data_IF_948762775601
#
_entry.id   IF_948762775601
#
_cell.length_a   1.000
_cell.length_b   1.000
_cell.length_c   1.000
_cell.angle_alpha   90.00
_cell.angle_beta   90.00
_cell.angle_gamma   90.00
#
_symmetry.space_group_name_H-M   'P 1'
#
loop_
_entity.id
_entity.type
_entity.pdbx_description
1 polymer ?
#
# COMPACT_ATOMS: atom_id res chain seq x y z
N UNK A 1 -12.82 -0.89 23.61
CA UNK A 1 -11.71 0.17 23.92
C UNK A 1 -10.33 -0.92 24.61
N UNK A 2 -10.13 -2.17 23.31
CA UNK A 2 -9.34 -3.21 24.11
C UNK A 2 -8.10 -3.22 23.25
N UNK A 3 -7.30 -3.60 24.12
CA UNK A 3 -5.88 -4.19 23.68
C UNK A 3 -5.35 -3.54 23.16
N UNK A 4 -4.61 -1.87 22.91
CA UNK A 4 -3.73 -1.47 22.78
C UNK A 4 -2.00 -1.84 23.41
N UNK A 5 -2.00 -2.50 24.34
CA UNK A 5 -0.37 -2.39 25.10
C UNK A 5 -0.62 -4.29 25.49
N UNK A 6 -1.52 -4.83 24.66
CA UNK A 6 -1.05 -6.46 24.75
C UNK A 6 -0.50 -7.42 23.83
N UNK A 7 -0.66 -6.90 22.61
CA UNK A 7 0.33 -7.33 21.43
C UNK A 7 2.09 -7.22 21.74
N UNK A 8 3.48 -8.74 22.37
CA UNK A 8 4.27 -8.25 22.37
C UNK A 8 4.96 -7.61 20.82
N UNK A 9 6.37 -6.91 21.36
CA UNK A 9 6.35 -6.52 20.06
C UNK A 9 7.66 -7.48 18.96
N UNK A 10 7.53 -8.33 19.35
CA UNK A 10 8.20 -9.52 18.74
C UNK A 10 7.10 -9.88 17.45
N UNK A 11 5.96 -9.91 18.28
CA UNK A 11 4.75 -10.51 17.28
C UNK A 11 4.22 -9.42 15.86
N UNK A 12 4.69 -8.25 16.54
CA UNK A 12 4.23 -7.14 15.38
C UNK A 12 4.94 -7.45 14.52
N UNK A 13 6.37 -8.10 14.79
CA UNK A 13 7.87 -7.84 13.31
C UNK A 13 7.42 -9.16 12.94
N UNK A 14 7.13 -10.18 13.24
CA UNK A 14 6.61 -11.52 12.57
C UNK A 14 5.25 -11.36 12.04
N UNK A 15 4.14 -10.82 12.33
CA UNK A 15 3.12 -10.87 11.40
C UNK A 15 3.54 -9.79 10.12
N UNK A 16 4.07 -8.58 10.43
CA UNK A 16 4.71 -7.75 9.04
C UNK A 16 5.52 -8.80 8.04
N UNK A 17 6.53 -9.27 8.85
CA UNK A 17 7.57 -10.67 7.89
C UNK A 17 6.84 -11.10 7.39
N UNK A 18 5.53 -11.83 7.64
CA UNK A 18 5.01 -13.21 7.33
C UNK A 18 4.24 -12.33 6.01
N UNK A 19 3.64 -11.04 6.27
CA UNK A 19 3.05 -10.15 5.38
C UNK A 19 3.96 -9.92 4.33
N UNK A 20 5.31 -9.15 4.58
CA UNK A 20 6.24 -9.02 3.83
C UNK A 20 6.47 -10.33 3.10
N UNK A 21 6.63 -11.20 3.34
CA UNK A 21 7.46 -12.54 3.12
C UNK A 21 6.21 -13.39 1.67
N UNK A 22 5.09 -13.14 1.68
CA UNK A 22 4.06 -13.56 0.98
C UNK A 22 3.59 -12.29 0.42
N UNK A 23 3.71 -10.93 0.12
CA UNK A 23 2.83 -10.01 -0.45
C UNK A 23 3.53 -9.99 -1.61
N UNK A 24 2.99 -10.07 -2.55
CA UNK A 24 3.45 -10.32 -4.25
C UNK A 24 2.33 -9.54 -5.10
N UNK A 25 3.11 -8.41 -6.16
CA UNK A 25 1.83 -7.90 -6.47
C UNK A 25 1.41 -6.23 -6.31
N UNK A 26 0.53 -5.57 -6.54
CA UNK A 26 -0.22 -4.11 -6.14
C UNK A 26 0.18 -4.19 -4.63
N UNK A 27 0.53 -2.79 -4.26
CA UNK A 27 0.40 -2.05 -2.71
C UNK A 27 -1.37 -2.28 -2.23
N UNK A 28 -1.96 -2.64 -2.88
CA UNK A 28 -2.99 -3.06 -2.58
C UNK A 28 -3.73 -4.47 -1.87
N UNK A 29 -2.66 -5.26 -2.40
CA UNK A 29 -3.06 -6.56 -1.71
C UNK A 29 -2.42 -6.32 0.06
N UNK A 30 -1.56 -5.46 0.29
CA UNK A 30 -1.42 -5.19 1.47
C UNK A 30 -2.09 -4.67 2.25
N UNK A 31 -3.26 -4.12 2.23
CA UNK A 31 -4.36 -3.75 2.39
C UNK A 31 -5.34 -5.17 3.23
N UNK A 32 -5.61 -5.60 1.83
CA UNK A 32 -6.39 -7.13 2.30
C UNK A 32 -5.45 -8.25 3.28
N UNK A 33 -4.40 -8.26 3.76
CA UNK A 33 -3.35 -8.78 4.38
C UNK A 33 -3.39 -8.15 6.18
N UNK A 34 -3.71 -7.01 5.62
CA UNK A 34 -3.74 -5.44 6.72
C UNK A 34 -5.06 -6.31 7.64
N UNK A 35 -6.18 -6.31 6.64
CA UNK A 35 -7.67 -6.56 7.15
C UNK A 35 -7.47 -7.43 8.05
N UNK A 36 -7.19 -8.88 7.18
CA UNK A 36 -7.34 -10.25 7.78
C UNK A 36 -6.38 -10.48 8.83
N UNK A 37 -5.79 -10.17 9.05
CA UNK A 37 -4.60 -10.41 10.06
C UNK A 37 -4.93 -9.29 11.44
N UNK A 38 -5.02 -8.07 11.26
CA UNK A 38 -5.19 -7.34 12.48
C UNK A 38 -6.74 -6.91 12.62
N UNK A 39 -7.82 -6.97 11.97
CA UNK A 39 -8.99 -6.42 11.88
C UNK A 39 -9.99 -8.07 12.26
N UNK A 40 -9.56 -8.94 10.75
CA UNK A 40 -10.43 -9.73 11.20
C UNK A 40 -10.14 -11.27 12.30
N UNK A 41 -8.87 -11.44 12.28
CA UNK A 41 -8.63 -12.55 13.08
C UNK A 41 -7.76 -12.16 14.13
N UNK A 42 -7.50 -11.04 14.26
CA UNK A 42 -6.60 -10.58 16.00
C UNK A 42 -7.71 -9.67 16.63
N UNK A 43 -8.50 -9.20 16.15
CA UNK A 43 -9.61 -8.01 16.48
C UNK A 43 -8.71 -7.01 17.01
N UNK A 44 -7.51 -6.34 16.62
CA UNK A 44 -7.03 -5.31 17.46
C UNK A 44 -6.76 -4.18 16.76
N UNK A 45 -7.50 -4.16 15.42
CA UNK A 45 -7.84 -2.72 14.65
C UNK A 45 -9.20 -2.81 14.82
N UNK A 46 -10.00 -1.47 14.28
CA UNK A 46 -11.17 -1.59 13.70
C UNK A 46 -11.07 -0.70 12.19
N UNK A 47 -11.85 -1.62 11.33
CA UNK A 47 -11.95 -1.11 10.11
C UNK A 47 -11.69 0.48 10.02
N UNK A 48 -12.34 1.11 10.52
CA UNK A 48 -11.68 2.84 10.54
C UNK A 48 -10.45 3.42 10.61
N UNK A 49 -9.63 2.61 11.73
CA UNK A 49 -8.30 2.55 11.98
C UNK A 49 -7.47 1.98 10.97
N UNK A 50 -7.90 1.22 10.16
CA UNK A 50 -7.30 0.76 8.84
C UNK A 50 -7.58 1.34 7.96
N UNK A 51 -8.36 2.41 7.88
CA UNK A 51 -9.03 3.48 6.13
C UNK A 51 -8.18 4.51 6.56
N UNK A 52 -7.78 4.62 7.98
CA UNK A 52 -6.99 6.22 8.65
C UNK A 52 -5.73 5.75 8.18
N UNK A 53 -4.87 4.83 8.40
CA UNK A 53 -3.75 4.27 7.76
C UNK A 53 -3.41 4.25 6.53
N UNK A 54 -4.06 3.59 5.57
CA UNK A 54 -4.29 3.62 4.04
C UNK A 54 -4.29 5.31 3.94
N UNK A 55 -4.98 6.27 4.15
CA UNK A 55 -5.44 7.09 4.03
C UNK A 55 -3.71 7.98 4.11
N UNK A 56 -3.35 7.62 5.86
CA UNK A 56 -1.97 8.13 5.68
C UNK A 56 -0.83 7.89 4.60
N UNK A 57 -0.65 6.19 4.44
CA UNK A 57 -0.05 5.65 3.63
C UNK A 57 -0.09 6.70 2.04
N UNK A 58 -1.48 7.00 1.58
CA UNK A 58 -1.82 7.34 0.33
C UNK A 58 -0.83 8.89 0.32
N UNK A 59 -0.98 9.63 1.59
CA UNK A 59 -0.27 11.06 1.51
C UNK A 59 1.16 10.58 1.28
N UNK A 60 1.88 10.00 1.75
CA UNK A 60 3.51 9.91 1.62
C UNK A 60 3.73 9.24 -0.41
N UNK A 61 4.61 10.34 -0.58
CA UNK A 61 4.94 10.07 -2.14
C UNK A 61 5.71 8.71 -2.08
N UNK A 62 5.33 7.33 -2.56
CA UNK A 62 6.01 6.36 -2.56
C UNK A 62 4.80 5.24 -2.30
N UNK A 63 5.71 3.83 -1.79
CA UNK A 63 4.98 2.59 -1.96
C UNK A 63 4.12 2.86 -0.98
N UNK A 64 3.12 1.98 -1.21
CA UNK A 64 1.64 1.90 0.00
C UNK A 64 2.29 1.09 1.35
N UNK A 65 3.62 1.12 1.47
CA UNK A 65 4.37 0.31 2.40
C UNK A 65 3.99 1.06 4.06
N UNK A 66 3.89 2.08 3.74
CA UNK A 66 4.26 3.21 4.68
C UNK A 66 2.44 3.20 5.69
N UNK A 67 1.66 2.47 5.02
CA UNK A 67 0.54 1.92 5.90
C UNK A 67 0.73 0.94 6.69
N UNK A 68 1.59 -0.11 6.16
CA UNK A 68 2.62 -0.90 7.66
C UNK A 68 3.45 0.00 8.81
N UNK A 69 3.96 0.95 8.32
CA UNK A 69 4.69 1.71 9.66
C UNK A 69 3.63 2.48 10.20
N UNK A 70 2.63 3.33 10.18
CA UNK A 70 1.59 3.28 10.75
C UNK A 70 0.72 2.62 11.43
N UNK A 71 0.31 1.26 10.51
CA UNK A 71 -0.21 0.09 11.09
C UNK A 71 0.26 -0.05 12.19
N UNK A 72 1.83 -0.40 12.18
CA UNK A 72 2.45 -0.98 13.36
C UNK A 72 2.68 0.54 14.81
N UNK A 73 2.34 1.83 14.23
CA UNK A 73 2.01 2.64 15.65
C UNK A 73 1.31 2.57 15.73
N UNK A 74 0.12 2.23 15.10
CA UNK A 74 -1.62 2.08 16.09
C UNK A 74 -1.18 0.81 16.96
N UNK A 75 -0.94 0.26 16.20
CA UNK A 75 -0.62 -1.09 17.84
C UNK A 75 0.30 -1.04 18.71
N UNK A 76 1.41 -0.29 18.50
CA UNK A 76 2.75 -0.20 19.70
C UNK A 76 3.07 0.62 19.06
N UNK A 77 2.85 2.10 18.73
CA UNK A 77 3.93 3.22 19.18
C UNK A 77 4.71 3.36 18.37
N UNK A 78 5.79 4.32 18.59
CA UNK A 78 7.21 4.57 17.90
C UNK A 78 7.77 3.16 17.71
N UNK A 79 7.83 1.90 18.76
CA UNK A 79 8.20 0.58 18.50
C UNK A 79 7.72 -0.31 17.48
N UNK A 80 6.85 -0.18 17.73
CA UNK A 80 5.63 -0.83 16.60
C UNK A 80 5.68 -0.47 15.20
N UNK A 81 6.14 0.91 14.84
CA UNK A 81 5.79 1.52 13.73
C UNK A 81 7.52 0.87 13.15
N UNK A 82 8.81 1.00 14.30
CA UNK A 82 9.98 0.56 13.56
C UNK A 82 10.06 -0.78 13.36
N UNK A 83 9.53 -1.68 14.15
CA UNK A 83 9.69 -3.53 14.02
C UNK A 83 8.33 -3.96 12.58
N UNK A 84 7.57 -3.08 12.63
CA UNK A 84 6.42 -3.48 11.45
C UNK A 84 6.91 -2.79 9.90
N UNK A 85 7.95 -1.89 10.21
CA UNK A 85 8.23 -1.31 8.78
C UNK A 85 9.83 -2.41 8.46
N UNK A 86 10.50 -2.55 9.37
CA UNK A 86 11.79 -3.50 9.23
C UNK A 86 10.99 -5.18 8.92
N UNK A 87 10.02 -5.37 9.15
CA UNK A 87 9.53 -6.52 9.15
C UNK A 87 8.26 -7.02 7.88
N UNK A 88 7.93 -5.86 7.12
CA UNK A 88 7.86 -5.78 5.78
C UNK A 88 8.63 -5.78 5.04
N UNK A 89 9.87 -5.00 5.21
CA UNK A 89 10.88 -4.84 4.13
C UNK A 89 11.65 -5.95 3.95
N UNK A 90 12.22 -6.32 5.15
CA UNK A 90 13.47 -7.52 5.80
C UNK A 90 13.00 -8.62 4.33
N UNK A 91 12.02 -9.15 4.10
CA UNK A 91 11.98 -10.21 3.37
C UNK A 91 12.67 -10.30 2.37
N UNK A 92 12.18 -8.56 1.15
CA UNK A 92 12.34 -8.02 -0.06
C UNK A 92 13.92 -8.14 -0.43
N UNK A 93 14.43 -7.11 1.01
CA UNK A 93 15.91 -7.13 1.11
C UNK A 93 16.80 -8.59 1.24
N UNK A 94 16.80 -9.51 2.03
CA UNK A 94 17.25 -10.70 1.88
C UNK A 94 16.73 -11.61 0.45
N UNK A 95 15.77 -11.32 0.14
CA UNK A 95 15.20 -12.11 -1.26
C UNK A 95 16.47 -11.74 -2.77
N UNK A 96 16.30 -9.97 -2.12
CA UNK A 96 17.17 -8.99 -3.46
C UNK A 96 18.63 -9.36 -3.70
N UNK A 97 19.21 -9.44 -2.44
CA UNK A 97 20.60 -9.82 -1.93
C UNK A 97 21.16 -10.95 -2.74
N UNK A 98 19.70 -12.12 -1.86
CA UNK A 98 20.57 -13.63 -2.07
C UNK A 98 20.34 -13.98 -3.78
N UNK A 99 19.38 -13.05 -4.41
CA UNK A 99 19.14 -13.44 -6.02
C UNK A 99 19.65 -12.79 -7.16
N UNK A 100 20.61 -11.69 -6.07
CA UNK A 100 21.16 -10.74 -7.18
C UNK A 100 22.65 -11.40 -7.76
N UNK A 101 23.51 -11.82 -7.26
CA UNK A 101 24.27 -12.66 -7.84
C UNK A 101 23.81 -14.05 -9.13
N UNK A 102 22.56 -14.30 -8.84
CA UNK A 102 21.65 -15.09 -9.49
C UNK A 102 21.07 -14.59 -11.03
N UNK A 103 20.74 -13.31 -10.84
CA UNK A 103 19.97 -12.42 -11.66
C UNK A 103 20.54 -12.79 -13.18
N UNK A 104 22.03 -12.19 -13.17
CA UNK A 104 22.44 -12.59 -14.57
C UNK A 104 22.10 -13.99 -15.31
N UNK A 105 22.66 -15.08 -14.37
CA UNK A 105 22.17 -16.22 -14.76
C UNK A 105 20.91 -16.45 -15.25
N UNK A 106 19.68 -16.16 -14.82
CA UNK A 106 18.34 -16.04 -14.77
C UNK A 106 17.82 -15.72 -16.08
N UNK A 107 18.51 -14.13 -16.34
CA UNK A 107 18.29 -13.88 -17.75
C UNK A 107 18.60 -14.53 -18.59
N UNK A 108 19.85 -15.00 -18.40
CA UNK A 108 20.50 -15.59 -19.65
C UNK A 108 19.22 -17.01 -20.47
N UNK A 109 18.37 -17.71 -19.26
CA UNK A 109 17.54 -18.53 -19.53
C UNK A 109 16.06 -17.95 -20.38
N UNK A 110 16.23 -18.42 -21.49
CA UNK A 110 14.79 -17.33 -22.14
C UNK A 110 13.65 -17.87 -21.65
N UNK A 111 13.28 -19.31 -20.99
CA UNK A 111 12.49 -19.82 -20.01
C UNK A 111 11.86 -18.67 -18.74
N UNK A 112 13.35 -18.39 -18.33
CA UNK A 112 12.97 -17.52 -16.94
C UNK A 112 12.84 -16.10 -17.06
N UNK A 113 12.94 -15.75 -18.18
CA UNK A 113 13.06 -14.49 -18.66
C UNK A 113 11.67 -14.84 -19.23
N UNK A 114 11.03 -14.97 -20.42
CA UNK A 114 9.09 -15.41 -20.19
C UNK A 114 8.82 -15.14 -18.88
N UNK A 115 9.13 -16.41 -18.13
CA UNK A 115 8.13 -16.47 -16.80
C UNK A 115 8.01 -14.77 -15.84
N UNK A 116 9.52 -14.32 -15.86
CA UNK A 116 9.52 -12.48 -15.36
C UNK A 116 8.63 -11.56 -15.98
N UNK A 117 8.55 -11.67 -17.52
CA UNK A 117 8.03 -10.86 -18.60
C UNK A 117 6.28 -10.96 -17.73
N UNK A 118 5.64 -12.92 -18.21
CA UNK A 118 4.42 -12.70 -17.40
C UNK A 118 4.35 -12.42 -16.31
N UNK A 119 5.25 -12.40 -15.31
CA UNK A 119 4.91 -11.94 -13.73
C UNK A 119 4.83 -10.29 -13.83
N UNK A 120 5.62 -9.67 -14.47
CA UNK A 120 5.67 -8.25 -14.64
C UNK A 120 4.33 -8.04 -15.49
N UNK A 121 3.86 -8.65 -16.62
CA UNK A 121 2.27 -8.24 -17.30
C UNK A 121 1.48 -8.42 -16.21
N UNK A 122 1.33 -9.69 -15.64
CA UNK A 122 0.35 -10.24 -14.91
C UNK A 122 0.02 -9.03 -13.45
N UNK A 123 1.28 -8.53 -13.09
CA UNK A 123 1.24 -7.44 -12.40
C UNK A 123 0.36 -5.90 -12.56
N UNK A 124 0.69 -5.72 -13.98
CA UNK A 124 0.46 -4.52 -14.26
C UNK A 124 -1.09 -4.94 -14.65
N UNK A 125 -1.85 -5.87 -14.87
CA UNK A 125 -3.00 -6.32 -15.22
C UNK A 125 -3.87 -6.00 -13.79
N UNK A 126 -2.86 -6.95 -12.53
CA UNK A 126 -4.09 -6.50 -11.36
C UNK A 126 -3.84 -5.16 -10.88
N UNK A 127 -2.86 -3.97 -11.74
CA UNK A 127 -2.88 -3.15 -10.58
C UNK A 127 -4.09 -2.08 -11.86
N UNK A 128 -4.20 -2.39 -13.05
CA UNK A 128 -5.41 -1.91 -13.61
C UNK A 128 -6.62 -2.42 -13.49
N UNK A 129 -6.77 -3.58 -12.78
CA UNK A 129 -8.44 -3.99 -12.65
C UNK A 129 -8.48 -3.23 -11.06
N UNK A 130 -7.52 -3.12 -10.02
CA UNK A 130 -7.63 -2.81 -8.86
C UNK A 130 -7.82 -1.08 -8.80
N UNK A 131 -7.42 -0.55 -9.81
CA UNK A 131 -7.27 1.28 -10.34
C UNK A 131 -8.43 1.18 -10.93
N UNK A 132 -9.35 0.45 -11.74
CA UNK A 132 -10.49 0.14 -12.60
C UNK A 132 -11.84 0.35 -10.97
N UNK A 133 -11.40 -0.25 -9.93
CA UNK A 133 -12.65 -0.44 -9.26
C UNK A 133 -12.80 0.21 -8.32
N UNK A 134 -11.08 0.90 -7.94
CA UNK A 134 -11.18 2.14 -7.59
C UNK A 134 -11.88 3.49 -7.82
N UNK A 135 -11.77 3.47 -8.91
CA UNK A 135 -11.96 4.98 -10.06
C UNK A 135 -13.70 4.75 -10.16
N UNK A 136 -13.82 3.40 -10.20
CA UNK A 136 -15.88 3.02 -10.16
C UNK A 136 -16.06 3.32 -8.73
N UNK A 137 -15.84 3.18 -7.95
CA UNK A 137 -16.36 3.42 -6.45
C UNK A 137 -16.08 4.77 -5.83
N UNK A 138 -14.87 5.81 -6.50
CA UNK A 138 -14.83 7.12 -6.08
C UNK A 138 -15.38 7.58 -6.85
N UNK A 139 -15.97 7.34 -7.97
CA UNK A 139 -16.46 8.17 -8.88
C UNK A 139 -18.13 8.28 -8.93
N UNK A 140 -18.91 9.01 -7.86
CA UNK A 140 -19.82 8.45 -7.11
C UNK A 140 -20.95 9.64 -7.74
N UNK A 141 -20.39 10.99 -7.56
CA UNK A 141 -21.15 12.15 -7.63
C UNK A 141 -19.68 13.14 -8.84
N UNK A 142 -20.84 14.33 -9.74
CA UNK A 142 -20.52 14.97 -10.31
C UNK A 142 -18.98 15.82 -9.98
N UNK A 143 -19.25 16.09 -8.77
CA UNK A 143 -17.42 16.95 -8.70
C UNK A 143 -16.34 15.55 -8.20
N UNK A 144 -17.03 15.00 -7.97
CA UNK A 144 -15.41 13.54 -8.19
C UNK A 144 -15.18 13.05 -9.21
N UNK A 145 -16.05 13.35 -10.51
CA UNK A 145 -15.95 13.09 -11.56
C UNK A 145 -14.72 14.75 -11.87
N UNK A 146 -15.32 15.81 -11.84
CA UNK A 146 -14.35 16.92 -12.12
C UNK A 146 -13.50 16.97 -12.01
N UNK A 147 -13.18 16.57 -10.26
CA UNK A 147 -11.93 16.78 -10.27
C UNK A 147 -11.07 15.55 -10.48
N UNK A 148 -11.74 14.50 -10.84
CA UNK A 148 -10.60 13.08 -11.02
C UNK A 148 -10.04 13.73 -12.74
N UNK A 149 -11.17 14.83 -13.70
CA UNK A 149 -10.65 14.90 -15.19
C UNK A 149 -9.59 15.94 -15.25
N UNK A 150 -9.74 16.89 -14.15
CA UNK A 150 -9.16 18.12 -13.35
C UNK A 150 -7.46 17.67 -13.49
N UNK A 151 -7.59 16.68 -12.55
CA UNK A 151 -7.07 15.87 -11.81
C UNK A 151 -5.12 14.97 -12.69
N UNK A 152 -6.25 14.34 -13.34
CA UNK A 152 -5.58 13.57 -14.86
C UNK A 152 -4.92 14.20 -15.94
N UNK A 153 -5.90 15.87 -16.31
CA UNK A 153 -5.33 16.71 -17.20
C UNK A 153 -3.75 16.81 -16.23
N UNK A 154 -3.63 17.17 -15.20
CA UNK A 154 -2.81 18.05 -14.70
C UNK A 154 -1.53 17.44 -15.00
N UNK A 155 -1.90 15.82 -14.30
CA UNK A 155 -1.01 15.13 -14.27
C UNK A 155 -0.61 15.01 -15.94
N UNK A 156 -1.25 14.13 -16.52
CA UNK A 156 -0.32 14.34 -18.22
C UNK A 156 0.59 15.54 -18.91
N UNK A 157 -0.72 17.19 -18.85
CA UNK A 157 0.24 18.05 -19.62
C UNK A 157 1.09 18.36 -18.55
N UNK A 158 0.96 19.12 -17.73
CA UNK A 158 1.73 19.91 -16.36
C UNK A 158 3.26 18.67 -15.81
N UNK A 159 2.80 17.36 -15.70
CA UNK A 159 3.61 16.63 -14.85
C UNK A 159 4.01 17.00 -13.19
N UNK A 160 2.72 17.75 -13.07
CA UNK A 160 2.71 17.94 -11.58
C UNK A 160 2.92 16.61 -10.54
N UNK A 161 3.85 16.59 -9.14
CA UNK A 161 4.15 15.78 -8.56
C UNK A 161 2.40 15.34 -8.02
N UNK A 162 1.69 14.17 -7.72
CA UNK A 162 0.96 13.58 -7.59
C UNK A 162 0.40 13.93 -6.11
N UNK A 163 1.28 14.33 -5.08
CA UNK A 163 1.42 14.80 -3.86
C UNK A 163 0.33 16.12 -3.95
N UNK A 164 0.71 17.22 -4.65
CA UNK A 164 0.21 18.63 -4.72
C UNK A 164 -1.04 18.64 -5.43
N UNK A 165 -1.25 17.28 -6.09
CA UNK A 165 -2.99 17.04 -7.07
C UNK A 165 -3.88 17.04 -5.80
N UNK A 166 -3.42 15.67 -4.74
CA UNK A 166 -4.05 14.98 -3.70
C UNK A 166 -4.53 16.13 -2.65
N UNK A 167 -3.40 17.06 -2.44
CA UNK A 167 -3.60 17.90 -1.41
C UNK A 167 -4.75 19.19 -1.87
N UNK A 168 -4.88 19.53 -2.95
CA UNK A 168 -5.88 20.12 -4.06
C UNK A 168 -7.23 19.82 -3.85
N UNK A 169 -7.30 18.49 -4.28
CA UNK A 169 -8.70 17.48 -4.51
C UNK A 169 -8.98 17.60 -2.82
N UNK A 170 -7.82 17.40 -1.79
CA UNK A 170 -8.53 17.32 -0.34
C UNK A 170 -9.06 18.64 -0.10
N UNK A 171 -8.49 19.51 -0.32
CA UNK A 171 -9.21 21.28 0.16
C UNK A 171 -10.35 21.20 -0.78
N UNK A 172 -10.44 21.22 -1.97
CA UNK A 172 -12.05 21.31 -2.50
C UNK A 172 -12.81 20.63 -2.41
N UNK A 173 -12.85 19.16 -2.26
CA UNK A 173 -13.64 18.14 -1.14
C UNK A 173 -14.25 18.71 -0.16
N UNK A 174 -12.92 18.97 1.12
CA UNK A 174 -13.23 20.03 2.08
C UNK A 174 -14.51 20.79 2.55
N UNK A 175 -14.06 21.79 1.57
CA UNK A 175 -14.65 23.15 1.51
C UNK A 175 -15.98 22.76 0.79
N UNK A 176 -16.16 21.79 -0.38
CA UNK A 176 -17.86 21.15 -0.38
C UNK A 176 -18.26 20.74 0.62
N UNK A 177 -17.88 20.05 1.08
CA UNK A 177 -18.46 19.23 2.44
C UNK A 177 -18.98 20.49 3.33
N UNK A 178 -18.44 21.97 3.50
CA UNK A 178 -19.11 23.02 4.04
C UNK A 178 -20.21 23.67 3.51
N UNK A 179 -20.57 23.19 2.16
CA UNK A 179 -21.83 23.78 1.84
C UNK A 179 -22.97 22.94 1.47
#
# INVERSE_FOLDING_TARGET
>A
MFGIGILPLYLVFFIFLKIGSVLYGSGYVLLAFLEAEFVEKLGLLTNQQLLDAVAVGQFTPGPVFTTATFTGYLLRGIPGAILGTIGIFLPSFILVWALNPLIPKLRSSSWISGMLDGINIASLALMATVSFKLGISSLTDGLAIIIFIVSLFSLIKFKINSAWIIVAGGLVGWISSLI
#
